data_IF_446411534863
#
_entry.id   IF_446411534863
#
_cell.length_a   1.000
_cell.length_b   1.000
_cell.length_c   1.000
_cell.angle_alpha   90.00
_cell.angle_beta   90.00
_cell.angle_gamma   90.00
#
_symmetry.space_group_name_H-M   'P 1'
#
loop_
_entity.id
_entity.type
_entity.pdbx_description
1 polymer ?
#
# COMPACT_ATOMS: atom_id res chain seq x y z
N UNK A 1 -5.02 -2.42 -6.27
CA UNK A 1 -4.56 -1.87 -5.44
C UNK A 1 -5.64 -0.78 -4.35
N UNK A 2 -6.04 -0.57 -3.30
CA UNK A 2 -6.93 0.75 -3.17
C UNK A 2 -6.43 1.40 -2.26
N UNK A 3 -6.21 2.35 -2.18
CA UNK A 3 -5.36 3.42 -1.46
C UNK A 3 -6.97 4.43 -0.11
N UNK A 4 -6.57 4.63 0.58
CA UNK A 4 -7.80 5.73 1.48
C UNK A 4 -7.58 6.74 0.67
N UNK A 5 -8.67 7.62 0.72
CA UNK A 5 -8.78 8.77 0.53
C UNK A 5 -8.34 9.89 1.67
N UNK A 6 -7.74 10.79 1.65
CA UNK A 6 -7.14 11.76 2.54
C UNK A 6 -7.87 12.84 2.56
N UNK A 7 -9.30 12.90 1.91
CA UNK A 7 -9.93 14.04 2.38
C UNK A 7 -10.27 14.35 4.14
N UNK A 8 -10.19 13.18 4.48
CA UNK A 8 -10.91 13.33 6.08
C UNK A 8 -9.21 13.20 6.97
N UNK A 9 -8.39 12.53 6.80
CA UNK A 9 -7.16 12.57 7.23
C UNK A 9 -6.43 11.79 6.73
N UNK A 10 -4.64 12.34 7.11
CA UNK A 10 -3.96 11.09 6.41
C UNK A 10 -2.89 12.76 5.33
N UNK A 11 -1.53 12.00 5.46
CA UNK A 11 -0.43 13.13 4.54
C UNK A 11 -0.41 12.23 2.95
N UNK A 12 -0.33 13.36 2.29
CA UNK A 12 -0.61 12.82 0.92
C UNK A 12 1.20 12.88 0.83
N UNK A 13 1.99 11.97 1.06
CA UNK A 13 3.59 11.71 1.41
C UNK A 13 3.91 11.48 -0.03
N UNK A 14 5.78 11.67 -0.25
CA UNK A 14 6.09 11.34 -1.24
C UNK A 14 5.61 9.74 -1.95
N UNK A 15 6.12 9.24 -0.57
CA UNK A 15 6.01 8.00 -1.28
C UNK A 15 5.11 7.31 -1.76
N UNK A 16 3.97 7.61 -0.94
CA UNK A 16 2.67 7.54 -1.88
C UNK A 16 2.48 7.83 -3.46
N UNK A 17 2.77 9.07 -3.74
CA UNK A 17 2.46 9.51 -4.65
C UNK A 17 3.06 8.09 -5.35
N UNK A 18 5.02 8.40 -5.47
CA UNK A 18 5.54 7.13 -5.69
C UNK A 18 4.92 6.27 -6.50
N UNK A 19 4.64 5.49 -4.80
CA UNK A 19 4.03 4.34 -4.96
C UNK A 19 2.59 4.37 -6.21
N UNK A 20 1.60 4.98 -6.09
CA UNK A 20 0.23 5.04 -6.71
C UNK A 20 1.09 4.95 -8.36
N UNK A 21 1.25 6.00 -8.40
CA UNK A 21 2.31 6.26 -10.27
C UNK A 21 2.87 5.14 -10.62
N UNK A 22 3.96 4.21 -9.87
CA UNK A 22 4.51 3.28 -10.12
C UNK A 22 3.31 1.93 -10.71
N UNK A 23 2.36 1.97 -9.49
CA UNK A 23 1.32 0.99 -9.65
C UNK A 23 0.91 1.14 -10.88
N UNK A 24 0.52 2.35 -11.07
CA UNK A 24 -0.74 2.66 -12.40
C UNK A 24 0.46 2.18 -13.87
N UNK A 25 1.89 2.34 -13.61
CA UNK A 25 2.90 2.32 -15.11
C UNK A 25 2.73 1.02 -14.88
N UNK A 26 2.57 0.02 -13.95
CA UNK A 26 3.14 -1.61 -13.87
C UNK A 26 1.82 -2.34 -14.25
N UNK A 27 0.59 -1.40 -14.47
CA UNK A 27 -0.58 -1.67 -14.82
C UNK A 27 -1.73 -2.39 -13.76
N UNK A 28 -1.09 -1.66 -12.37
CA UNK A 28 -2.10 -2.44 -11.89
C UNK A 28 -3.43 -1.31 -11.41
N UNK A 29 -4.53 -1.75 -11.02
CA UNK A 29 -5.53 -1.16 -10.93
C UNK A 29 -5.62 -0.34 -9.53
N UNK A 30 -5.93 0.81 -9.80
CA UNK A 30 -6.03 1.58 -8.41
C UNK A 30 -7.14 2.66 -8.31
N UNK A 31 -7.36 1.93 -6.84
CA UNK A 31 -8.68 2.95 -6.59
C UNK A 31 -8.57 4.07 -5.32
N UNK A 32 -8.63 5.47 -5.24
CA UNK A 32 -8.74 5.95 -4.13
C UNK A 32 -9.98 6.20 -3.39
N UNK A 33 -10.32 6.02 -2.66
CA UNK A 33 -11.61 5.97 -2.07
C UNK A 33 -11.93 5.79 -0.61
N UNK A 34 -12.99 6.00 0.06
CA UNK A 34 -12.86 5.52 1.78
C UNK A 34 -12.57 3.95 2.16
N UNK A 35 -11.89 3.56 2.66
CA UNK A 35 -12.17 2.24 2.93
C UNK A 35 -12.54 1.88 4.55
N UNK A 36 -13.64 1.25 4.63
CA UNK A 36 -14.14 0.64 5.76
C UNK A 36 -13.31 -0.55 6.92
N UNK A 37 -13.26 -0.40 8.20
CA UNK A 37 -12.79 -1.53 8.61
C UNK A 37 -13.01 -2.93 8.20
N UNK A 38 -14.48 -3.48 7.88
CA UNK A 38 -14.83 -4.37 7.68
C UNK A 38 -14.63 -4.73 6.33
N UNK A 39 -14.15 -3.98 5.37
CA UNK A 39 -13.65 -3.81 4.01
C UNK A 39 -12.42 -4.38 4.01
N UNK A 40 -11.19 -3.74 5.18
CA UNK A 40 -10.06 -3.39 5.73
C UNK A 40 -9.89 -5.42 5.87
N UNK A 41 -10.99 -5.61 6.70
CA UNK A 41 -10.67 -7.43 7.24
C UNK A 41 -10.92 -8.15 6.34
N UNK A 42 -11.49 -8.12 4.98
CA UNK A 42 -11.73 -8.50 3.73
C UNK A 42 -10.62 -8.67 2.80
N UNK A 43 -9.62 -8.06 2.99
CA UNK A 43 -8.65 -7.33 1.93
C UNK A 43 -7.60 -8.73 1.71
N UNK A 44 -6.92 -9.09 0.51
CA UNK A 44 -6.22 -9.97 0.69
C UNK A 44 -4.95 -10.21 0.81
N UNK A 45 -4.37 -9.09 1.13
CA UNK A 45 -3.21 -8.17 1.48
C UNK A 45 -3.42 -6.59 1.83
N UNK A 46 -2.23 -6.27 2.91
CA UNK A 46 -2.16 -5.27 3.53
C UNK A 46 -0.79 -4.73 3.84
N UNK A 47 -0.67 -3.47 3.71
CA UNK A 47 0.43 -2.88 3.80
C UNK A 47 0.67 -1.60 3.99
N UNK A 48 1.77 -0.81 4.86
CA UNK A 48 1.95 0.45 4.93
C UNK A 48 2.70 1.09 4.03
N UNK A 49 2.49 2.29 3.55
CA UNK A 49 4.15 3.04 3.00
C UNK A 49 4.73 4.21 3.55
N UNK A 50 5.87 4.37 3.88
CA UNK A 50 6.64 5.59 4.07
C UNK A 50 7.85 6.09 3.23
N UNK A 51 8.55 6.80 3.33
CA UNK A 51 9.72 7.83 3.17
C UNK A 51 11.01 6.57 3.33
N UNK A 52 10.97 6.18 5.16
CA UNK A 52 11.73 5.33 5.27
C UNK A 52 12.22 3.75 4.88
N UNK A 53 10.68 3.08 5.16
CA UNK A 53 10.81 2.12 4.82
C UNK A 53 10.28 1.29 3.43
N UNK A 54 9.76 2.15 2.92
CA UNK A 54 9.24 2.12 1.14
C UNK A 54 7.72 1.11 1.87
N UNK A 55 7.58 0.21 1.52
CA UNK A 55 6.48 -0.49 2.12
C UNK A 55 6.84 -1.51 2.99
N UNK A 56 5.80 -1.65 3.60
CA UNK A 56 6.09 -2.44 4.84
C UNK A 56 4.32 -3.14 5.20
N UNK A 57 5.05 -4.75 4.77
CA UNK A 57 3.39 -5.51 4.90
C UNK A 57 2.83 -5.41 6.42
N UNK A 58 1.43 -5.62 6.04
CA UNK A 58 1.11 -5.66 7.65
C UNK A 58 0.39 -7.04 7.84
N UNK A 59 0.83 -7.69 8.82
CA UNK A 59 0.85 -9.73 8.63
C UNK A 59 -0.85 -9.72 9.44
N UNK A 60 -0.69 -8.32 10.46
CA UNK A 60 -2.08 -8.69 11.51
C UNK A 60 -2.49 -7.90 11.75
N UNK A 61 -4.17 -7.56 12.19
CA UNK A 61 -4.38 -6.35 13.70
C UNK A 61 -5.60 -7.13 13.85
N UNK A 62 -5.76 -6.75 15.18
CA UNK A 62 -6.46 -7.43 16.37
C UNK A 62 -6.68 -8.64 15.94
N UNK A 63 -7.87 -9.25 15.80
CA UNK A 63 -7.91 -10.90 15.11
C UNK A 63 -7.67 -11.06 13.59
N UNK A 64 -7.45 -10.09 12.73
CA UNK A 64 -6.88 -10.49 11.23
C UNK A 64 -5.53 -10.74 11.31
N UNK A 65 -5.19 -11.27 10.24
CA UNK A 65 -4.16 -12.05 10.19
C UNK A 65 -4.33 -12.10 7.86
N UNK A 66 -3.05 -11.38 7.49
CA UNK A 66 -2.85 -11.39 6.07
C UNK A 66 -1.54 -12.06 5.82
N UNK A 67 -1.41 -12.76 4.92
CA UNK A 67 -0.43 -13.04 4.00
C UNK A 67 0.26 -11.54 3.23
N UNK A 68 1.73 -12.12 3.56
CA UNK A 68 2.46 -11.39 2.19
C UNK A 68 1.91 -11.64 1.22
N UNK A 69 1.12 -10.90 0.40
CA UNK A 69 0.61 -11.57 -1.02
C UNK A 69 1.70 -11.12 -2.16
N UNK A 70 1.41 -11.21 -3.18
CA UNK A 70 2.26 -11.02 -4.38
C UNK A 70 2.01 -9.75 -5.20
N UNK A 71 1.44 -8.97 -5.04
CA UNK A 71 1.29 -7.44 -5.26
C UNK A 71 2.32 -6.80 -4.46
N UNK A 72 2.12 -7.03 -3.02
CA UNK A 72 3.09 -6.48 -2.07
C UNK A 72 4.32 -6.75 -2.48
N UNK A 73 4.71 -7.45 -2.73
CA UNK A 73 6.22 -8.82 -3.32
C UNK A 73 6.10 -7.33 -4.59
N UNK A 74 6.01 -7.52 -5.08
CA UNK A 74 5.91 -7.30 -6.72
C UNK A 74 5.80 -5.09 -6.77
N UNK A 75 5.33 -4.92 -5.39
CA UNK A 75 5.59 -3.52 -5.76
C UNK A 75 6.70 -3.01 -4.21
N UNK A 76 7.54 -3.96 -3.50
CA UNK A 76 8.27 -3.71 -2.91
C UNK A 76 10.01 -3.55 -3.96
N UNK A 77 9.60 -4.73 -4.86
CA UNK A 77 10.91 -4.63 -5.99
C UNK A 77 11.01 -3.70 -6.98
N UNK A 78 9.59 -2.76 -7.17
CA UNK A 78 9.25 -1.67 -7.64
C UNK A 78 10.04 -0.62 -7.05
N UNK A 79 9.62 -0.59 -6.06
CA UNK A 79 10.74 0.39 -5.45
C UNK A 79 12.15 0.61 -4.44
N UNK A 80 12.47 -0.74 -5.05
CA UNK A 80 13.99 -1.22 -3.94
C UNK A 80 15.15 -0.35 -4.93
N UNK A 81 14.92 -0.12 -6.44
CA UNK A 81 15.18 0.32 -6.99
C UNK A 81 16.35 1.88 -6.53
N UNK A 82 15.29 2.71 -5.66
CA UNK A 82 14.86 3.61 -5.57
C UNK A 82 16.07 4.16 -4.31
N UNK A 83 15.88 3.05 -3.02
CA UNK A 83 16.26 3.07 -1.65
C UNK A 83 17.87 2.60 -1.44
N UNK A 84 18.56 2.84 -2.63
CA UNK A 84 19.80 2.96 -2.47
C UNK A 84 20.98 4.28 -1.73
N UNK A 85 20.45 4.02 -0.51
CA UNK A 85 21.24 5.44 0.44
C UNK A 85 22.78 4.55 0.71
#
# INVERSE_FOLDING_TARGET
LVAPDLRRCGVAGVMRAELLERAEGIGVPLAIRDVSMAELATADEVFLCNSQFGIWPVRALDEHVWPVGELTRKLQDQLRDDLDF
#
